data_IF_068098121519
#
_entry.id   IF_068098121519
#
_cell.length_a   1.000
_cell.length_b   1.000
_cell.length_c   1.000
_cell.angle_alpha   90.00
_cell.angle_beta   90.00
_cell.angle_gamma   90.00
#
_symmetry.space_group_name_H-M   'P 1'
#
loop_
_entity.id
_entity.type
_entity.pdbx_description
1 polymer ?
#
# COMPACT_ATOMS: atom_id res chain seq x y z
N UNK A 1 14.30 31.65 -47.82
CA UNK A 1 15.84 31.84 -46.69
C UNK A 1 15.17 31.76 -45.57
N UNK A 2 14.66 30.87 -44.78
CA UNK A 2 13.71 30.89 -43.35
C UNK A 2 15.24 30.60 -42.80
N UNK A 3 15.53 31.11 -41.66
CA UNK A 3 16.88 31.61 -40.31
C UNK A 3 17.23 29.80 -40.13
N UNK A 4 18.83 29.74 -40.47
CA UNK A 4 18.93 28.61 -39.79
C UNK A 4 19.23 28.84 -38.21
N UNK A 5 18.73 29.66 -37.36
CA UNK A 5 18.66 30.39 -36.42
C UNK A 5 17.43 29.69 -35.36
N UNK A 6 16.27 29.01 -36.06
CA UNK A 6 15.16 28.65 -35.46
C UNK A 6 15.62 27.12 -35.49
N UNK A 7 16.78 26.45 -36.43
CA UNK A 7 16.48 24.96 -36.57
C UNK A 7 17.33 24.95 -35.22
N UNK A 8 18.71 25.76 -34.48
CA UNK A 8 19.81 25.61 -33.15
C UNK A 8 18.87 25.63 -32.32
N UNK A 9 17.60 26.68 -32.07
CA UNK A 9 17.17 26.51 -30.60
C UNK A 9 15.78 25.13 -30.66
N UNK A 10 15.63 24.47 -31.70
CA UNK A 10 14.71 23.38 -31.78
C UNK A 10 15.94 22.83 -31.09
N UNK A 11 17.06 22.19 -31.21
CA UNK A 11 17.69 21.45 -30.96
C UNK A 11 18.30 21.66 -29.67
N UNK A 12 17.99 22.56 -29.78
CA UNK A 12 18.48 23.03 -27.41
C UNK A 12 17.41 22.21 -26.92
N UNK A 13 16.01 22.77 -27.28
CA UNK A 13 14.87 22.44 -26.25
C UNK A 13 14.83 20.89 -26.24
N UNK A 14 15.18 19.79 -27.71
CA UNK A 14 15.09 18.27 -27.80
C UNK A 14 16.14 17.94 -26.55
N UNK A 15 17.68 18.37 -26.36
CA UNK A 15 18.55 17.81 -25.57
C UNK A 15 17.88 18.12 -23.78
N UNK A 16 17.32 19.35 -23.74
CA UNK A 16 16.77 19.92 -22.45
C UNK A 16 15.65 19.04 -21.76
N UNK A 17 14.99 18.64 -22.65
CA UNK A 17 13.40 17.37 -22.61
C UNK A 17 14.26 15.83 -22.46
N UNK A 18 15.45 15.74 -22.96
CA UNK A 18 15.82 14.47 -23.05
C UNK A 18 16.66 13.81 -21.47
N UNK A 19 16.87 14.56 -20.73
CA UNK A 19 17.02 14.66 -19.35
C UNK A 19 16.12 14.18 -18.35
N UNK A 20 15.18 14.74 -18.52
CA UNK A 20 13.89 14.05 -17.55
C UNK A 20 13.05 12.71 -17.77
N UNK A 21 13.97 11.68 -19.05
CA UNK A 21 13.07 10.40 -19.15
C UNK A 21 13.84 9.64 -18.64
N UNK A 22 15.13 10.08 -17.93
CA UNK A 22 15.91 8.66 -17.48
C UNK A 22 16.06 9.05 -15.90
N UNK A 23 15.32 9.09 -14.75
CA UNK A 23 15.18 8.46 -13.75
C UNK A 23 14.28 7.47 -13.50
N UNK A 24 14.33 6.45 -13.74
CA UNK A 24 13.79 5.61 -12.98
C UNK A 24 14.64 4.87 -11.68
N UNK A 25 14.22 6.00 -10.88
CA UNK A 25 14.68 6.18 -9.41
C UNK A 25 14.63 4.46 -8.92
N UNK A 26 15.60 3.46 -9.06
CA UNK A 26 15.58 2.60 -7.86
C UNK A 26 15.84 3.65 -6.60
N UNK A 27 14.58 3.72 -5.72
CA UNK A 27 15.04 4.16 -4.58
C UNK A 27 15.33 2.94 -3.67
N UNK A 28 16.90 3.19 -3.52
CA UNK A 28 17.05 2.87 -2.01
C UNK A 28 15.96 2.99 -1.02
N UNK A 29 15.88 1.92 -0.41
CA UNK A 29 14.50 2.12 0.54
C UNK A 29 14.86 3.59 1.87
N UNK A 30 14.43 4.62 1.51
CA UNK A 30 14.20 5.84 2.07
C UNK A 30 14.74 5.19 3.79
N UNK A 31 15.23 6.43 4.25
CA UNK A 31 15.64 6.07 5.86
C UNK A 31 14.62 5.29 6.54
N UNK A 32 13.69 6.24 6.51
CA UNK A 32 12.30 5.71 7.40
C UNK A 32 11.63 4.13 6.92
N UNK A 33 11.75 3.68 5.74
CA UNK A 33 11.59 2.08 5.74
C UNK A 33 12.00 1.20 6.59
N UNK A 34 13.73 1.10 6.31
CA UNK A 34 14.56 0.41 7.18
C UNK A 34 13.79 0.56 8.18
N UNK A 35 14.13 1.88 8.85
CA UNK A 35 13.24 2.14 10.79
C UNK A 35 11.89 0.99 11.01
N UNK A 36 10.71 1.54 10.00
CA UNK A 36 9.59 0.71 9.66
C UNK A 36 9.35 -0.70 9.76
N UNK A 37 10.40 -1.26 9.45
CA UNK A 37 10.73 -2.60 8.96
C UNK A 37 11.23 -2.87 10.40
N UNK A 38 12.48 -2.59 10.80
CA UNK A 38 12.41 -3.04 12.32
C UNK A 38 11.46 -3.07 13.17
N UNK A 39 10.75 -2.05 13.47
CA UNK A 39 9.60 -1.68 14.05
C UNK A 39 8.30 -3.09 13.90
N UNK A 40 8.60 -3.21 12.68
CA UNK A 40 7.62 -4.36 12.30
C UNK A 40 7.98 -5.83 12.89
N UNK A 41 9.54 -6.14 12.64
CA UNK A 41 10.11 -7.31 12.89
C UNK A 41 10.14 -7.04 14.40
N UNK A 42 10.30 -6.34 15.17
CA UNK A 42 9.86 -6.18 16.50
C UNK A 42 8.65 -6.64 17.41
N UNK A 43 7.71 -6.11 16.43
CA UNK A 43 6.10 -5.81 16.82
C UNK A 43 5.26 -7.54 16.43
N UNK A 44 5.67 -8.30 15.49
CA UNK A 44 5.22 -9.16 14.77
C UNK A 44 5.92 -10.24 15.02
N UNK A 45 7.12 -10.45 14.92
CA UNK A 45 8.42 -11.15 15.65
C UNK A 45 8.31 -12.42 14.31
N UNK A 46 8.92 -11.07 13.36
CA UNK A 46 8.94 -11.58 12.27
C UNK A 46 10.26 -12.42 12.17
N UNK A 47 10.27 -13.79 11.54
CA UNK A 47 11.44 -14.55 11.13
C UNK A 47 12.19 -13.82 9.72
N UNK A 48 13.32 -14.58 9.66
CA UNK A 48 13.97 -13.97 8.01
C UNK A 48 13.37 -14.25 6.61
N UNK A 49 12.44 -15.34 7.00
CA UNK A 49 11.69 -15.66 5.33
C UNK A 49 11.11 -14.79 5.18
N UNK A 50 9.89 -13.87 6.43
CA UNK A 50 9.12 -13.29 6.55
C UNK A 50 9.39 -11.93 5.83
N UNK A 51 10.62 -11.48 6.46
CA UNK A 51 11.52 -10.45 6.21
C UNK A 51 11.82 -10.28 4.50
N UNK A 52 12.39 -11.42 4.55
CA UNK A 52 12.98 -11.22 2.52
C UNK A 52 11.45 -11.53 2.07
N UNK A 53 10.43 -11.57 2.23
CA UNK A 53 9.08 -11.98 1.38
C UNK A 53 8.92 -10.69 1.28
N UNK A 54 8.91 -9.83 2.14
CA UNK A 54 8.04 -8.25 2.69
C UNK A 54 9.09 -7.28 2.48
N UNK A 55 10.37 -7.16 2.26
CA UNK A 55 12.09 -6.21 2.70
C UNK A 55 11.84 -5.32 1.10
N UNK A 56 11.43 -5.79 0.05
CA UNK A 56 11.41 -5.42 -1.44
C UNK A 56 9.95 -4.47 -1.54
N UNK A 57 8.92 -4.88 -0.77
CA UNK A 57 7.69 -3.82 -0.61
C UNK A 57 7.31 -3.06 0.03
N UNK A 58 7.51 -1.61 -0.47
CA UNK A 58 7.30 -0.69 0.59
C UNK A 58 6.43 -0.23 0.92
N UNK A 59 4.61 -0.95 -0.42
CA UNK A 59 3.46 -0.39 -0.02
C UNK A 59 3.32 -1.35 1.72
N UNK A 60 3.50 -2.84 1.13
CA UNK A 60 3.06 -3.50 2.29
C UNK A 60 3.79 -3.00 3.90
N UNK A 61 4.78 -2.94 3.88
CA UNK A 61 5.48 -2.29 5.06
C UNK A 61 5.13 -0.96 5.48
N UNK A 62 5.04 -0.09 4.47
CA UNK A 62 4.34 1.35 5.17
C UNK A 62 2.62 0.94 5.82
N UNK A 63 1.86 0.35 4.71
CA UNK A 63 0.90 -0.38 5.49
C UNK A 63 0.78 -0.82 6.87
N UNK A 64 1.48 -2.11 6.82
CA UNK A 64 1.60 -2.40 8.04
C UNK A 64 2.11 -1.61 9.62
N UNK A 65 2.53 -0.86 8.82
CA UNK A 65 3.33 0.19 10.04
C UNK A 65 2.01 0.78 10.74
N UNK A 66 1.30 0.99 9.43
CA UNK A 66 0.23 2.33 9.84
C UNK A 66 -0.61 1.62 10.66
N UNK A 67 -1.10 0.25 10.30
CA UNK A 67 -1.84 -0.20 10.74
C UNK A 67 -1.74 -0.95 12.55
N UNK A 68 -0.16 -1.47 13.03
CA UNK A 68 0.39 -1.22 13.71
C UNK A 68 0.23 0.05 14.50
N UNK A 69 0.46 1.19 13.76
CA UNK A 69 0.52 2.45 14.55
C UNK A 69 -1.00 2.83 15.05
N UNK A 70 -1.63 2.86 14.16
CA UNK A 70 -3.10 3.01 14.41
C UNK A 70 -3.90 2.44 15.38
N UNK A 71 -3.02 1.58 16.18
CA UNK A 71 -3.46 0.75 17.51
C UNK A 71 -4.32 -0.60 17.33
N UNK A 72 -4.75 -0.93 16.07
CA UNK A 72 -4.97 -2.72 15.95
C UNK A 72 -4.16 -3.57 16.54
N UNK A 73 -5.07 -4.44 17.16
CA UNK A 73 -5.01 -6.09 17.92
C UNK A 73 -3.38 -6.60 17.04
N UNK A 74 -2.26 -6.28 17.41
CA UNK A 74 -1.18 -6.91 16.81
C UNK A 74 -1.23 -8.47 16.81
N UNK A 75 -1.87 -9.59 16.93
CA UNK A 75 -2.25 -10.55 16.74
C UNK A 75 -3.42 -10.85 15.56
N UNK A 76 -4.07 -9.70 15.31
CA UNK A 76 -4.53 -9.81 13.98
C UNK A 76 -3.82 -8.98 13.05
N UNK A 77 -3.37 -8.13 12.53
CA UNK A 77 -2.44 -7.69 12.13
C UNK A 77 -1.45 -8.92 11.82
N UNK A 78 -0.83 -9.72 12.22
CA UNK A 78 0.17 -11.21 12.57
C UNK A 78 -0.69 -12.20 11.54
N UNK A 79 -1.71 -12.48 12.12
CA UNK A 79 -2.55 -13.50 11.07
C UNK A 79 -3.02 -12.99 9.49
N UNK A 80 -3.34 -12.05 9.41
CA UNK A 80 -3.14 -11.00 7.63
C UNK A 80 -2.22 -11.65 7.30
N UNK A 81 -0.58 -11.28 7.87
CA UNK A 81 0.46 -11.43 6.94
C UNK A 81 0.89 -12.45 7.32
N UNK A 82 0.32 -13.57 8.13
CA UNK A 82 1.12 -14.96 7.66
C UNK A 82 -0.03 -15.64 6.89
N UNK A 83 -1.41 -15.15 6.57
CA UNK A 83 -2.60 -15.70 5.63
C UNK A 83 -1.95 -15.21 4.19
N UNK A 84 -0.84 -13.74 3.92
CA UNK A 84 -0.44 -13.45 2.89
C UNK A 84 1.18 -14.39 2.35
N UNK A 85 1.64 -14.55 3.76
CA UNK A 85 3.22 -15.65 3.39
C UNK A 85 3.07 -17.00 2.91
N UNK A 86 1.50 -17.55 3.60
CA UNK A 86 1.40 -18.90 2.79
C UNK A 86 0.39 -18.66 1.69
N UNK A 87 0.63 -17.49 0.74
CA UNK A 87 0.00 -17.27 -0.41
C UNK A 87 -1.45 -18.10 -0.37
N UNK A 88 -2.01 -17.70 0.65
CA UNK A 88 -3.60 -17.48 1.10
C UNK A 88 -4.17 -16.33 0.48
N UNK A 89 -3.27 -15.24 0.68
CA UNK A 89 -3.71 -13.82 0.44
C UNK A 89 -2.36 -13.53 -1.12
N UNK A 90 -3.59 -12.55 -2.17
CA UNK A 90 -2.86 -11.71 -2.69
C UNK A 90 -2.22 -10.64 -2.09
N UNK A 91 -1.46 -9.71 -2.72
CA UNK A 91 -0.83 -8.50 -2.18
C UNK A 91 -1.98 -8.00 -1.87
N UNK A 92 -2.87 -7.06 -3.09
CA UNK A 92 -3.88 -6.35 -2.92
C UNK A 92 -4.79 -6.58 -1.74
N UNK A 93 -5.24 -8.33 -1.41
CA UNK A 93 -5.88 -9.15 -0.47
C UNK A 93 -5.13 -8.55 1.06
N UNK A 94 -4.29 -8.75 1.07
CA UNK A 94 -3.68 -8.19 2.49
C UNK A 94 -3.51 -6.66 2.44
N UNK A 95 -3.19 -5.56 1.47
CA UNK A 95 -3.31 -4.13 1.91
C UNK A 95 -4.88 -4.01 2.05
N UNK A 96 -5.44 -4.52 1.55
CA UNK A 96 -7.33 -4.21 1.58
C UNK A 96 -7.19 -4.79 3.10
N UNK A 97 -7.19 -5.87 3.36
CA UNK A 97 -7.41 -6.34 4.52
C UNK A 97 -6.62 -5.03 5.99
N UNK A 98 -5.63 -4.66 5.63
CA UNK A 98 -5.08 -3.42 6.84
C UNK A 98 -5.82 -2.26 6.60
N UNK A 99 -6.21 -2.22 5.57
CA UNK A 99 -7.45 -1.11 5.74
C UNK A 99 -8.55 -0.87 6.36
N UNK A 100 -8.94 -1.82 6.15
CA UNK A 100 -9.95 -2.52 6.73
C UNK A 100 -10.34 -2.33 8.71
N UNK A 101 -8.82 -3.36 8.91
CA UNK A 101 -8.86 -3.33 9.56
C UNK A 101 -8.23 -2.06 10.69
N UNK A 102 -7.82 -0.74 9.95
CA UNK A 102 -7.53 0.62 10.09
C UNK A 102 -8.96 1.01 10.66
N UNK A 103 -9.83 1.24 9.70
CA UNK A 103 -10.62 1.77 9.83
C UNK A 103 -11.91 1.14 10.62
N UNK A 104 -12.11 -0.20 11.38
CA UNK A 104 -12.92 -0.87 11.94
C UNK A 104 -12.30 -0.52 13.25
N UNK A 105 -10.66 -0.40 13.36
CA UNK A 105 -10.69 -0.14 14.60
C UNK A 105 -10.55 -1.52 15.87
N UNK A 106 -11.01 -1.15 17.03
CA UNK A 106 -10.95 -2.26 18.28
C UNK A 106 -12.79 -2.66 17.77
N UNK A 107 -13.54 -2.45 17.15
CA UNK A 107 -14.92 -3.02 16.73
C UNK A 107 -14.25 -4.26 15.99
N UNK A 108 -14.25 -5.35 17.21
CA UNK A 108 -14.75 -6.78 16.97
C UNK A 108 -15.67 -7.07 15.96
N UNK A 109 -16.19 -6.49 15.24
CA UNK A 109 -17.27 -6.80 14.61
C UNK A 109 -16.76 -7.43 12.98
N UNK A 110 -15.29 -6.89 12.33
CA UNK A 110 -15.31 -7.47 11.50
C UNK A 110 -14.08 -8.72 11.55
N UNK A 111 -14.58 -9.61 11.85
CA UNK A 111 -13.95 -10.86 11.98
C UNK A 111 -14.87 -12.05 10.56
N UNK A 112 -13.77 -11.92 9.18
CA UNK A 112 -14.46 -13.07 8.64
C UNK A 112 -14.62 -14.58 9.41
N UNK A 113 -15.82 -14.61 10.33
CA UNK A 113 -16.10 -15.54 11.25
C UNK A 113 -17.27 -16.47 10.56
N UNK A 114 -16.92 -17.76 10.35
CA UNK A 114 -18.47 -18.29 9.55
C UNK A 114 -19.25 -18.64 11.31
N UNK A 115 -19.08 -17.92 12.20
CA UNK A 115 -19.50 -18.50 13.09
C UNK A 115 -19.90 -17.05 14.01
N UNK A 116 -20.24 -15.88 13.51
CA UNK A 116 -20.62 -14.49 13.71
C UNK A 116 -22.46 -14.93 13.43
N UNK A 117 -23.44 -14.57 14.30
CA UNK A 117 -24.74 -14.14 14.25
C UNK A 117 -24.86 -13.34 12.78
N UNK A 118 -25.90 -13.78 11.80
CA UNK A 118 -25.99 -12.89 10.30
C UNK A 118 -26.41 -11.72 10.36
N UNK A 119 -26.94 -11.10 11.55
CA UNK A 119 -27.94 -9.91 11.49
C UNK A 119 -27.10 -9.13 12.24
N UNK A 120 -25.76 -9.35 12.83
CA UNK A 120 -25.15 -8.05 13.49
C UNK A 120 -23.61 -8.06 12.51
N UNK A 121 -22.70 -8.65 11.71
CA UNK A 121 -22.07 -8.58 10.97
C UNK A 121 -21.97 -8.25 9.01
N UNK A 122 -21.23 -7.35 9.16
CA UNK A 122 -21.24 -7.18 7.32
C UNK A 122 -20.87 -8.28 6.66
N UNK A 123 -21.97 -8.76 5.81
CA UNK A 123 -21.67 -9.74 4.94
C UNK A 123 -21.71 -9.28 3.74
N UNK A 124 -20.60 -9.59 2.58
CA UNK A 124 -19.92 -9.43 1.34
C UNK A 124 -20.43 -11.22 0.65
N UNK A 125 -21.62 -11.24 -0.52
CA UNK A 125 -21.09 -12.45 -0.70
C UNK A 125 -20.35 -12.84 -2.23
N UNK A 126 -20.00 -11.74 -2.52
CA UNK A 126 -18.99 -11.41 -3.61
C UNK A 126 -18.07 -10.63 -3.38
N UNK A 127 -16.38 -10.81 -3.77
CA UNK A 127 -15.14 -9.40 -4.17
C UNK A 127 -15.82 -8.73 -4.42
N UNK A 128 -17.02 -8.48 -5.34
CA UNK A 128 -17.59 -7.37 -6.56
C UNK A 128 -18.03 -6.77 -5.20
N UNK A 129 -18.94 -7.26 -4.56
CA UNK A 129 -19.92 -6.61 -3.29
C UNK A 129 -18.92 -5.84 -2.58
N UNK A 130 -18.22 -6.39 -1.98
CA UNK A 130 -17.00 -5.92 -1.15
C UNK A 130 -16.18 -4.79 -1.77
N UNK A 131 -16.07 -4.73 -3.20
CA UNK A 131 -14.82 -3.68 -3.78
C UNK A 131 -15.75 -2.49 -3.84
N UNK A 132 -17.22 -3.03 -4.33
CA UNK A 132 -17.99 -1.57 -4.15
C UNK A 132 -18.23 -1.32 -3.03
N UNK A 133 -18.79 -1.68 -1.86
CA UNK A 133 -18.95 -1.37 -0.54
C UNK A 133 -17.77 -0.42 -0.18
N UNK A 134 -16.85 -0.68 -0.50
CA UNK A 134 -15.34 -0.40 -0.16
C UNK A 134 -14.80 1.29 -0.77
N UNK A 135 -15.71 1.03 -2.31
CA UNK A 135 -15.16 2.23 -2.88
C UNK A 135 -16.08 2.96 -2.70
N UNK A 136 -17.23 2.66 -2.06
CA UNK A 136 -18.08 3.80 -2.01
C UNK A 136 -18.20 4.46 -0.90
N UNK A 137 -18.00 3.41 0.44
CA UNK A 137 -17.87 4.15 1.82
C UNK A 137 -16.33 4.80 2.23
N UNK A 138 -15.33 4.58 0.92
CA UNK A 138 -14.26 5.49 1.22
C UNK A 138 -13.61 6.24 0.37
N UNK A 139 -14.52 6.56 -0.69
CA UNK A 139 -14.21 7.76 -1.64
C UNK A 139 -12.46 7.50 -1.87
N UNK A 140 -11.93 6.44 -2.16
CA UNK A 140 -10.60 6.53 -1.78
C UNK A 140 -10.42 6.72 -3.58
N UNK A 141 -10.46 7.76 -3.79
CA UNK A 141 -9.32 7.94 -5.36
C UNK A 141 -8.16 7.48 -5.96
N UNK A 142 -8.42 6.09 -5.73
CA UNK A 142 -7.12 5.23 -6.64
C UNK A 142 -6.03 6.24 -7.51
N UNK A 143 -7.26 7.15 -7.84
CA UNK A 143 -6.66 8.32 -9.02
C UNK A 143 -5.57 9.46 -7.85
N UNK A 144 -6.02 9.50 -6.62
CA UNK A 144 -5.26 11.40 -5.99
C UNK A 144 -4.39 11.22 -5.36
N UNK A 145 -3.07 10.66 -5.29
CA UNK A 145 -2.06 11.00 -4.57
C UNK A 145 -0.80 11.33 -5.81
N UNK A 146 -1.14 11.90 -6.66
CA UNK A 146 0.18 12.55 -7.73
C UNK A 146 -0.49 14.18 -7.76
N UNK A 147 -0.18 15.17 -6.68
CA UNK A 147 -0.09 15.99 -6.36
C UNK A 147 -0.62 16.59 -4.50
N UNK A 148 1.06 16.59 -4.48
CA UNK A 148 1.82 17.18 -3.43
C UNK A 148 3.01 17.20 -2.88
N UNK A 149 3.22 17.96 -3.82
CA UNK A 149 4.57 19.04 -4.23
C UNK A 149 4.38 20.17 -5.06
N UNK A 150 4.46 21.00 -5.21
CA UNK A 150 5.00 22.20 -4.32
C UNK A 150 3.91 23.14 -4.47
N UNK A 151 4.19 24.03 -3.52
CA UNK A 151 4.47 25.77 -3.58
C UNK A 151 4.82 25.92 -1.64
#
# INVERSE_FOLDING_TARGET
MTSNKNILFFLFFSILFSISAFSQKNESPGFGEKEKLNILIDSLKLDSTAINRIASKDTIISELYLTIKDSVKVPRIKRRLDSFLLDNYSETQLLMSLKMERLMGDNDRFEFIDSLSPNNSLRFETMEEFTEFFNKELNINFQSKRNDTID
#
